data_IF_295455778434
#
_entry.id   IF_295455778434
#
_cell.length_a   1.000
_cell.length_b   1.000
_cell.length_c   1.000
_cell.angle_alpha   90.00
_cell.angle_beta   90.00
_cell.angle_gamma   90.00
#
_symmetry.space_group_name_H-M   'P 1'
#
loop_
_entity.id
_entity.type
_entity.pdbx_description
1 polymer ?
#
# COMPACT_ATOMS: atom_id res chain seq x y z
N UNK A 1 -19.96 17.50 -8.73
CA UNK A 1 -19.71 17.32 -6.97
C UNK A 1 -20.46 17.34 -6.26
N UNK A 2 -21.20 17.14 -5.47
CA UNK A 2 -22.26 16.46 -4.15
C UNK A 2 -22.28 14.91 -4.69
N UNK A 3 -22.73 14.73 -5.69
CA UNK A 3 -23.10 12.93 -5.77
C UNK A 3 -21.69 12.46 -5.87
N UNK A 4 -20.76 12.87 -6.39
CA UNK A 4 -19.61 11.78 -6.36
C UNK A 4 -18.80 12.13 -5.06
N UNK A 5 -18.63 13.54 -4.16
CA UNK A 5 -18.81 13.33 -2.79
C UNK A 5 -18.74 12.64 -2.68
N UNK A 6 -20.99 12.02 -2.53
CA UNK A 6 -21.40 11.17 -1.42
C UNK A 6 -20.61 9.55 -2.18
N UNK A 7 -20.58 9.54 -3.67
CA UNK A 7 -19.91 8.03 -3.44
C UNK A 7 -19.04 7.90 -2.96
N UNK A 8 -17.46 8.51 -3.03
CA UNK A 8 -16.31 8.25 -2.23
C UNK A 8 -16.98 8.10 -0.74
N UNK A 9 -17.61 8.82 -0.23
CA UNK A 9 -17.75 8.51 1.29
C UNK A 9 -18.60 7.33 1.45
N UNK A 10 -19.33 6.55 0.35
CA UNK A 10 -20.10 5.46 0.62
C UNK A 10 -18.98 4.67 0.18
N UNK A 11 -18.04 4.48 -0.91
CA UNK A 11 -16.92 3.50 -0.23
C UNK A 11 -16.12 4.12 0.29
N UNK A 12 -15.94 4.78 1.01
CA UNK A 12 -14.87 4.81 1.77
C UNK A 12 -15.56 4.11 3.34
N UNK A 13 -17.19 4.02 3.98
CA UNK A 13 -17.94 3.58 4.79
C UNK A 13 -17.81 1.91 4.62
N UNK A 14 -18.14 1.50 2.99
CA UNK A 14 -18.11 0.32 2.63
C UNK A 14 -16.11 -0.77 3.22
N UNK A 15 -15.37 0.06 2.36
CA UNK A 15 -13.90 -0.53 2.75
C UNK A 15 -14.01 -0.40 4.15
N UNK A 16 -14.57 0.46 4.91
CA UNK A 16 -13.91 -0.02 5.98
C UNK A 16 -14.21 -0.94 6.96
N UNK A 17 -16.15 -1.05 6.73
CA UNK A 17 -16.32 -1.91 7.21
C UNK A 17 -15.74 -3.27 6.69
N UNK A 18 -15.27 -3.63 5.64
CA UNK A 18 -14.80 -5.07 4.70
C UNK A 18 -13.33 -5.32 5.83
N UNK A 19 -12.81 -3.98 5.95
CA UNK A 19 -11.15 -4.03 6.58
C UNK A 19 -11.44 -4.80 7.87
N UNK A 20 -12.31 -4.69 8.79
CA UNK A 20 -13.19 -5.22 9.94
C UNK A 20 -13.38 -6.55 9.74
N UNK A 21 -14.42 -6.63 9.01
CA UNK A 21 -14.51 -7.77 8.81
C UNK A 21 -13.77 -8.96 8.65
N UNK A 22 -12.87 -8.60 7.62
CA UNK A 22 -11.76 -9.45 7.22
C UNK A 22 -10.86 -9.93 8.56
N UNK A 23 -10.98 -8.96 9.55
CA UNK A 23 -9.80 -9.48 10.58
C UNK A 23 -10.83 -10.16 11.26
N UNK A 24 -12.08 -9.83 11.62
CA UNK A 24 -13.34 -11.14 12.35
C UNK A 24 -13.07 -12.51 11.70
N UNK A 25 -12.93 -12.52 10.31
CA UNK A 25 -13.02 -13.86 9.91
C UNK A 25 -11.47 -14.31 9.47
N UNK A 26 -10.35 -13.60 10.79
CA UNK A 26 -9.04 -14.24 10.40
C UNK A 26 -7.77 -13.41 10.33
N UNK A 27 -8.18 -12.35 9.19
CA UNK A 27 -6.72 -11.74 9.30
C UNK A 27 -6.14 -11.37 10.61
N UNK A 28 -4.63 -10.75 10.54
CA UNK A 28 -4.51 -10.20 11.67
C UNK A 28 -4.66 -9.41 12.13
N UNK A 29 -4.99 -8.80 13.47
CA UNK A 29 -5.23 -7.92 13.69
C UNK A 29 -4.83 -6.04 13.26
N UNK A 30 -5.97 -5.51 13.08
CA UNK A 30 -5.34 -4.00 12.54
C UNK A 30 -4.96 -4.15 10.85
N UNK A 31 -4.53 -5.54 10.44
CA UNK A 31 -4.52 -5.53 9.04
C UNK A 31 -5.13 -6.24 7.86
N UNK A 32 -6.76 -5.67 8.15
CA UNK A 32 -7.67 -6.03 7.07
C UNK A 32 -7.20 -5.71 5.82
N UNK A 33 -6.72 -4.68 5.16
CA UNK A 33 -6.10 -4.57 4.12
C UNK A 33 -5.03 -3.71 4.60
N UNK A 34 -3.64 -4.32 4.32
CA UNK A 34 -2.54 -3.48 4.15
C UNK A 34 -1.29 -4.49 3.45
N UNK A 35 -1.77 -3.52 2.03
CA UNK A 35 -0.84 -3.85 1.00
C UNK A 35 0.41 -4.03 1.49
N UNK A 36 1.44 -3.50 2.22
CA UNK A 36 2.68 -3.27 2.20
C UNK A 36 2.82 -4.80 2.66
N UNK A 37 1.92 -5.19 4.13
CA UNK A 37 2.18 -6.58 4.70
C UNK A 37 1.83 -7.89 3.58
N UNK A 38 0.75 -7.25 2.90
CA UNK A 38 0.31 -8.42 2.32
C UNK A 38 1.11 -8.88 0.62
N UNK A 39 1.86 -7.68 -0.22
CA UNK A 39 3.12 -8.03 -1.24
C UNK A 39 4.11 -8.69 -0.45
N UNK A 40 4.52 -8.16 0.64
CA UNK A 40 6.10 -8.74 1.40
C UNK A 40 5.52 -10.51 1.65
N UNK A 41 4.19 -10.55 2.49
CA UNK A 41 3.63 -11.68 2.38
C UNK A 41 3.91 -12.57 1.08
N UNK A 42 3.43 -12.40 0.10
CA UNK A 42 3.11 -13.07 -1.09
C UNK A 42 4.32 -13.42 -1.54
N UNK A 43 5.38 -11.96 -1.59
CA UNK A 43 7.14 -12.81 -1.93
C UNK A 43 7.31 -13.61 -0.90
N UNK A 44 7.13 -13.75 0.50
CA UNK A 44 8.09 -14.78 1.27
C UNK A 44 7.53 -16.33 0.75
N UNK A 45 5.71 -15.99 0.28
CA UNK A 45 5.62 -17.21 0.01
C UNK A 45 6.40 -17.91 -1.42
N UNK A 46 6.56 -16.82 -2.26
CA UNK A 46 7.72 -17.50 -3.01
C UNK A 46 8.69 -17.60 -3.15
N UNK A 47 9.60 -17.58 -1.69
CA UNK A 47 10.77 -17.97 -1.38
C UNK A 47 11.65 -16.95 -1.59
N UNK A 48 10.80 -15.34 -1.84
CA UNK A 48 12.36 -14.82 -2.43
C UNK A 48 12.84 -13.86 -0.98
N UNK A 49 12.06 -14.10 0.31
CA UNK A 49 12.56 -13.93 1.38
C UNK A 49 12.64 -14.96 2.40
N UNK A 50 13.46 -15.10 3.67
CA UNK A 50 13.18 -16.70 4.33
C UNK A 50 12.91 -16.24 5.50
N UNK A 51 11.88 -15.05 6.20
CA UNK A 51 11.06 -14.85 7.16
C UNK A 51 9.82 -15.64 7.07
N UNK A 52 9.91 -16.68 7.88
CA UNK A 52 9.05 -17.89 8.05
C UNK A 52 8.01 -17.09 8.67
N UNK A 53 7.82 -16.35 9.75
CA UNK A 53 6.12 -16.03 9.95
C UNK A 53 5.53 -15.05 9.24
N UNK A 54 5.78 -14.73 7.89
CA UNK A 54 5.08 -13.68 7.45
C UNK A 54 4.97 -14.38 5.53
N UNK A 55 4.88 -15.74 5.09
CA UNK A 55 4.70 -16.20 3.77
C UNK A 55 3.36 -16.94 3.74
N UNK A 56 2.10 -15.96 2.93
CA UNK A 56 1.52 -16.16 2.51
C UNK A 56 1.09 -15.32 1.10
N UNK A 57 0.28 -16.10 0.18
CA UNK A 57 0.22 -15.63 -0.83
C UNK A 57 -1.19 -14.77 -0.81
N UNK A 58 -1.60 -13.91 -1.06
CA UNK A 58 -3.10 -12.57 0.01
C UNK A 58 -3.83 -12.92 -1.47
N UNK A 59 -5.09 -13.26 -1.32
CA UNK A 59 -6.03 -13.30 -2.46
C UNK A 59 -6.74 -11.84 -2.18
N UNK A 60 -6.48 -10.80 -0.60
CA UNK A 60 -6.72 -9.76 -1.12
C UNK A 60 -6.44 -9.24 -1.83
N UNK A 61 -4.90 -9.03 -2.56
CA UNK A 61 -3.86 -8.25 -3.33
C UNK A 61 -4.54 -8.63 -4.83
N UNK A 62 -4.76 -10.16 -4.59
CA UNK A 62 -5.27 -10.73 -6.31
C UNK A 62 -6.93 -10.16 -6.64
N UNK A 63 -7.23 -9.99 -5.37
CA UNK A 63 -8.77 -9.88 -5.94
C UNK A 63 -8.91 -8.12 -6.40
N UNK A 64 -7.96 -7.30 -5.29
CA UNK A 64 -7.78 -5.83 -5.53
C UNK A 64 -7.95 -5.89 -6.90
N UNK A 65 -6.29 -6.20 -7.76
CA UNK A 65 -5.94 -6.06 -9.04
C UNK A 65 -6.94 -6.40 -10.04
N UNK A 66 -7.94 -7.46 -9.88
CA UNK A 66 -8.49 -8.09 -10.81
C UNK A 66 -9.80 -7.53 -10.74
N UNK A 67 -10.22 -6.97 -9.56
CA UNK A 67 -11.85 -6.34 -9.55
C UNK A 67 -11.68 -4.86 -10.21
N UNK A 68 -10.61 -4.15 -10.11
CA UNK A 68 -9.50 -2.87 -10.74
C UNK A 68 -10.08 -2.99 -12.29
N UNK A 69 -9.34 -4.16 -12.73
CA UNK A 69 -9.31 -4.59 -13.93
C UNK A 69 -10.66 -5.21 -14.97
N UNK A 70 -11.34 -5.36 -13.72
CA UNK A 70 -12.90 -5.95 -14.39
C UNK A 70 -13.75 -4.53 -14.37
N UNK A 71 -13.53 -3.81 -14.01
CA UNK A 71 -14.55 -2.57 -13.62
C UNK A 71 -14.19 -1.62 -14.89
N UNK A 72 -12.79 -1.32 -14.39
CA UNK A 72 -12.12 -0.22 -16.08
C UNK A 72 -12.11 -0.68 -17.36
N UNK A 73 -12.39 -1.90 -17.43
CA UNK A 73 -12.62 -3.08 -18.65
C UNK A 73 -14.30 -2.98 -19.46
N UNK A 74 -15.21 -3.21 -18.29
CA UNK A 74 -16.34 -2.77 -18.28
C UNK A 74 -16.42 -1.38 -18.79
N UNK A 75 -16.00 -0.34 -17.93
CA UNK A 75 -16.27 1.25 -18.19
C UNK A 75 -15.97 1.59 -18.90
N UNK A 76 -14.43 0.91 -19.53
CA UNK A 76 -13.53 1.21 -20.97
C UNK A 76 -12.39 2.41 -20.56
N UNK A 77 -11.84 2.10 -19.54
CA UNK A 77 -10.96 2.63 -18.72
C UNK A 77 -9.84 2.11 -18.50
N UNK A 78 -9.73 0.92 -19.09
CA UNK A 78 -9.05 -0.10 -19.36
C UNK A 78 -8.05 0.85 -20.19
N UNK A 79 -6.64 1.30 -20.27
CA UNK A 79 -5.67 1.92 -20.57
C UNK A 79 -3.72 2.23 -21.00
N UNK A 80 -3.77 0.93 -21.61
CA UNK A 80 -2.45 0.23 -21.49
C UNK A 80 -1.32 1.32 -21.65
N UNK A 81 -0.14 1.85 -20.62
CA UNK A 81 0.13 2.93 -20.72
C UNK A 81 1.60 2.27 -19.92
N UNK A 82 2.81 3.02 -20.93
CA UNK A 82 3.99 3.07 -19.67
C UNK A 82 5.18 3.34 -20.01
N UNK A 83 6.30 3.47 -19.70
CA UNK A 83 7.99 3.74 -20.32
C UNK A 83 8.48 4.85 -19.54
N UNK A 84 7.81 6.02 -18.23
CA UNK A 84 7.99 6.44 -17.45
C UNK A 84 8.98 6.20 -16.76
N UNK A 85 10.05 6.50 -16.51
CA UNK A 85 11.16 6.15 -15.87
C UNK A 85 11.36 5.28 -14.88
N UNK A 86 11.51 4.00 -15.80
CA UNK A 86 11.27 2.83 -14.65
C UNK A 86 12.15 2.38 -13.55
N UNK A 87 13.57 2.34 -13.76
CA UNK A 87 14.65 2.27 -13.03
C UNK A 87 13.79 3.46 -11.57
N UNK A 88 13.27 4.65 -12.31
CA UNK A 88 13.57 5.83 -10.72
C UNK A 88 12.21 5.41 -9.96
N UNK A 89 11.16 4.46 -11.17
CA UNK A 89 9.84 3.97 -10.17
C UNK A 89 9.71 3.01 -9.79
N UNK A 90 11.00 2.07 -9.70
CA UNK A 90 11.21 0.52 -9.08
C UNK A 90 12.07 1.10 -7.98
N UNK A 91 12.99 2.20 -8.20
CA UNK A 91 13.46 2.56 -6.48
C UNK A 91 12.97 3.35 -5.48
N UNK A 92 12.16 3.73 -6.11
CA UNK A 92 11.05 4.88 -5.63
C UNK A 92 10.43 3.69 -4.75
N UNK A 93 9.99 2.76 -5.40
CA UNK A 93 9.07 1.67 -4.92
C UNK A 93 9.60 0.85 -3.92
N UNK A 94 11.16 0.62 -3.64
CA UNK A 94 11.60 -0.75 -3.34
C UNK A 94 11.96 0.80 -1.80
N UNK A 95 11.78 1.59 -2.04
CA UNK A 95 12.44 2.73 -0.23
C UNK A 95 11.03 3.26 0.32
N UNK A 96 9.70 3.03 -0.18
CA UNK A 96 8.26 3.21 0.28
C UNK A 96 8.11 2.36 1.07
N UNK A 97 8.61 0.93 -0.03
CA UNK A 97 8.29 -0.32 0.91
C UNK A 97 9.30 -0.60 2.36
N UNK A 98 10.14 -0.07 2.25
CA UNK A 98 11.42 0.05 3.45
C UNK A 98 10.73 0.86 4.43
N UNK A 99 10.08 2.29 3.78
CA UNK A 99 9.64 2.87 4.97
C UNK A 99 8.20 2.12 5.33
N UNK A 100 7.57 1.60 4.72
CA UNK A 100 6.08 0.80 5.31
C UNK A 100 6.64 0.04 6.51
N UNK A 101 7.83 -0.68 6.20
CA UNK A 101 7.86 -2.12 7.00
C UNK A 101 8.99 -1.51 7.97
N UNK A 102 9.47 -0.39 7.70
CA UNK A 102 10.21 0.20 8.96
C UNK A 102 8.89 0.68 10.12
N UNK A 103 7.79 0.96 9.64
CA UNK A 103 6.23 1.54 10.70
C UNK A 103 5.38 0.21 10.76
N UNK A 104 5.68 -1.07 10.21
CA UNK A 104 4.97 -2.19 10.09
C UNK A 104 3.42 -1.67 9.75
N UNK A 105 3.63 -1.56 8.39
CA UNK A 105 2.77 -1.18 7.74
C UNK A 105 2.51 0.10 6.58
N UNK A 106 1.55 -0.09 5.46
CA UNK A 106 1.36 0.95 4.50
C UNK A 106 0.07 1.81 4.82
N UNK A 107 0.68 3.66 4.29
CA UNK A 107 -0.68 4.44 4.66
C UNK A 107 -2.27 3.79 5.09
N UNK A 108 -2.67 2.94 4.12
CA UNK A 108 -3.93 2.38 4.43
C UNK A 108 -3.86 1.75 5.51
N UNK A 109 -3.03 0.81 6.14
CA UNK A 109 -2.92 0.14 7.51
C UNK A 109 -2.92 0.98 8.59
N UNK A 110 -2.26 2.22 8.77
CA UNK A 110 -2.18 3.35 9.39
C UNK A 110 -3.45 3.74 9.96
N UNK A 111 -4.02 3.92 8.87
CA UNK A 111 -5.69 4.38 9.27
C UNK A 111 -6.62 3.26 9.89
N UNK A 112 -6.06 1.81 9.59
CA UNK A 112 -6.79 0.85 10.39
C UNK A 112 -6.43 0.69 11.59
N UNK A 113 -5.28 1.00 11.35
CA UNK A 113 -4.33 0.92 13.20
C UNK A 113 -4.83 2.23 14.32
N UNK A 114 -5.28 3.71 13.66
CA UNK A 114 -5.94 4.43 14.48
C UNK A 114 -7.57 3.59 14.71
N UNK A 115 -7.97 3.54 13.78
CA UNK A 115 -9.41 2.76 14.16
C UNK A 115 -9.09 1.57 14.96
N UNK A 116 -8.31 0.86 15.21
CA UNK A 116 -8.03 -0.27 16.13
C UNK A 116 -7.53 0.42 17.53
N UNK A 117 -7.27 1.65 17.88
CA UNK A 117 -6.79 2.65 18.82
C UNK A 117 -5.63 2.59 19.19
N UNK A 118 -4.74 2.22 17.90
CA UNK A 118 -3.32 1.97 18.49
C UNK A 118 -2.65 3.71 18.44
N UNK A 119 -1.97 4.63 19.04
CA UNK A 119 -1.72 5.42 19.27
C UNK A 119 -0.15 6.01 18.66
N UNK A 120 0.68 4.54 18.60
CA UNK A 120 1.91 5.13 17.46
C UNK A 120 1.61 5.13 16.23
N UNK A 121 0.19 5.06 15.60
CA UNK A 121 -0.09 5.12 14.37
C UNK A 121 -0.22 6.79 14.10
N UNK A 122 -0.34 7.78 15.42
CA UNK A 122 -0.09 9.08 15.21
C UNK A 122 1.15 9.47 14.70
N UNK A 123 2.16 8.69 15.35
CA UNK A 123 3.50 9.63 14.87
C UNK A 123 3.33 8.77 13.35
N UNK A 124 3.13 7.54 12.97
CA UNK A 124 2.61 7.60 11.70
C UNK A 124 2.33 8.58 10.84
N UNK A 125 1.24 8.69 11.05
CA UNK A 125 0.02 10.13 9.96
C UNK A 125 0.85 11.01 10.28
N UNK A 126 1.39 11.67 11.19
CA UNK A 126 2.18 12.94 11.24
C UNK A 126 3.58 12.95 10.27
N UNK A 127 4.41 11.87 10.34
CA UNK A 127 5.58 11.18 9.33
C UNK A 127 4.72 11.24 8.05
N UNK A 128 4.13 10.64 7.72
CA UNK A 128 3.70 10.58 6.36
C UNK A 128 2.99 12.02 5.77
N UNK A 129 2.27 12.31 6.59
CA UNK A 129 1.89 14.44 6.11
C UNK A 129 3.22 14.79 5.85
N UNK A 130 4.26 15.20 6.83
CA UNK A 130 5.42 15.47 6.22
C UNK A 130 6.00 15.08 5.31
N UNK A 131 6.37 13.91 4.81
CA UNK A 131 6.54 13.48 3.70
C UNK A 131 5.52 13.82 2.38
N UNK A 132 4.57 14.01 2.16
CA UNK A 132 3.88 14.48 1.43
C UNK A 132 4.02 15.70 1.15
N UNK A 133 3.87 16.30 2.28
CA UNK A 133 4.27 18.08 1.86
C UNK A 133 5.55 18.37 1.17
N UNK A 134 6.85 17.61 2.28
CA UNK A 134 8.08 17.47 1.34
C UNK A 134 8.24 17.58 -0.25
N UNK A 135 7.20 16.48 -0.96
CA UNK A 135 7.04 16.06 -2.14
C UNK A 135 6.44 16.48 -2.50
N UNK A 136 5.39 17.31 -2.23
CA UNK A 136 4.50 18.71 -3.29
C UNK A 136 5.35 19.78 -3.47
N UNK A 137 6.45 20.22 -2.46
CA UNK A 137 7.22 21.19 -2.54
C UNK A 137 8.04 20.78 -3.89
N UNK A 138 8.27 19.59 -4.25
CA UNK A 138 9.02 19.35 -5.28
C UNK A 138 8.21 19.12 -6.36
N UNK A 139 6.78 19.14 -6.03
CA UNK A 139 6.13 19.22 -7.56
C UNK A 139 5.15 19.93 -7.93
N UNK A 140 5.74 21.49 -6.74
CA UNK A 140 5.70 22.98 -7.13
C UNK A 140 7.09 23.00 -8.17
N UNK A 141 8.09 22.81 -7.69
CA UNK A 141 9.07 23.30 -8.66
C UNK A 141 9.25 22.22 -9.78
N UNK A 142 8.47 21.62 -10.49
CA UNK A 142 8.27 20.94 -11.56
C UNK A 142 9.01 19.43 -11.73
N UNK A 143 8.78 18.37 -10.68
CA UNK A 143 9.35 17.25 -10.60
C UNK A 143 8.16 17.04 -11.30
N UNK A 144 8.56 15.85 -12.46
CA UNK A 144 8.14 15.16 -13.18
C UNK A 144 9.04 13.59 -13.44
N UNK A 145 8.19 12.38 -13.24
CA UNK A 145 8.89 11.43 -14.24
C UNK A 145 8.48 11.16 -15.48
N UNK A 146 8.41 11.98 -16.23
CA UNK A 146 8.17 12.10 -17.62
C UNK A 146 6.89 11.36 -18.42
N UNK A 147 7.03 11.45 -19.47
CA UNK A 147 5.46 10.98 -20.11
C UNK A 147 5.50 9.60 -19.88
N UNK A 148 4.15 8.94 -19.83
CA UNK A 148 4.09 7.48 -20.21
C UNK A 148 3.23 7.63 -22.04
N UNK A 149 3.87 6.56 -22.47
CA UNK A 149 3.29 6.19 -23.64
C UNK A 149 2.56 5.35 -23.67
N UNK A 150 1.27 5.27 -25.04
CA UNK A 150 0.49 3.88 -25.06
C UNK A 150 1.46 2.69 -25.64
N UNK A 151 0.53 1.67 -24.83
CA UNK A 151 1.37 0.52 -25.22
C UNK A 151 -0.11 -0.28 -25.63
N UNK A 152 0.64 -1.20 -26.33
CA UNK A 152 -0.25 -2.46 -26.70
C UNK A 152 -0.48 -3.75 -25.79
N UNK A 153 -2.01 -3.67 -26.03
CA UNK A 153 -3.10 -4.38 -24.93
C UNK A 153 -2.77 -5.40 -24.60
N UNK A 154 -2.04 -6.00 -24.49
CA UNK A 154 -1.22 -7.64 -24.38
C UNK A 154 -0.19 -7.26 -22.82
N UNK A 155 0.55 -5.73 -23.17
CA UNK A 155 1.21 -5.11 -22.11
C UNK A 155 0.31 -5.34 -21.03
N UNK A 156 -0.67 -4.41 -21.10
CA UNK A 156 -1.60 -3.92 -20.37
C UNK A 156 -2.54 -5.00 -19.08
N UNK A 157 -2.64 -6.53 -20.06
CA UNK A 157 -2.96 -7.66 -19.05
C UNK A 157 -2.04 -8.32 -18.61
N UNK A 158 -0.91 -8.15 -18.58
CA UNK A 158 0.27 -9.05 -18.02
C UNK A 158 0.31 -9.36 -16.70
N UNK A 159 0.27 -8.03 -16.07
CA UNK A 159 0.03 -8.13 -14.18
C UNK A 159 -1.16 -8.60 -13.79
N UNK A 160 -2.51 -8.01 -14.43
CA UNK A 160 -3.58 -9.24 -14.49
C UNK A 160 -3.88 -10.59 -14.54
N UNK A 161 -3.08 -11.03 -15.58
CA UNK A 161 -2.98 -12.32 -15.73
C UNK A 161 -1.72 -12.96 -14.39
N UNK A 162 -0.86 -12.54 -14.38
CA UNK A 162 0.08 -13.17 -13.30
C UNK A 162 -0.79 -12.80 -11.96
N UNK A 163 -2.12 -12.22 -11.45
CA UNK A 163 -2.69 -12.89 -10.39
C UNK A 163 -3.35 -13.48 -10.44
N UNK A 164 -3.69 -13.91 -11.47
CA UNK A 164 -4.84 -15.47 -11.83
C UNK A 164 -3.76 -16.47 -11.63
N UNK A 165 -2.31 -16.43 -12.06
CA UNK A 165 -1.64 -17.54 -12.00
C UNK A 165 -1.42 -17.58 -10.24
N UNK A 166 -1.79 -16.40 -9.69
CA UNK A 166 -1.00 -16.40 -8.39
C UNK A 166 -1.93 -17.04 -7.35
N UNK A 167 -3.74 -16.90 -8.03
CA UNK A 167 -4.56 -17.96 -7.68
C UNK A 167 -4.90 -19.10 -7.79
N UNK A 168 -4.35 -19.61 -9.04
CA UNK A 168 -3.78 -20.78 -9.07
C UNK A 168 -2.99 -21.57 -8.56
N UNK A 169 -1.88 -20.86 -7.88
CA UNK A 169 -0.52 -21.63 -7.02
C UNK A 169 -1.01 -21.69 -5.70
N UNK A 170 -2.33 -20.64 -5.06
CA UNK A 170 -2.40 -20.89 -3.94
C UNK A 170 -3.37 -21.78 -3.74
N UNK A 171 -4.55 -22.05 -4.76
CA UNK A 171 -5.17 -23.36 -4.10
C UNK A 171 -4.72 -24.54 -4.54
N UNK A 172 -3.50 -24.27 -5.53
CA UNK A 172 -2.66 -25.97 -6.36
C UNK A 172 -1.61 -26.14 -4.71
N UNK A 173 -1.00 -24.98 -3.95
CA UNK A 173 -0.33 -25.34 -2.93
C UNK A 173 0.85 -26.04 -3.16
N UNK A 174 1.91 -26.04 -4.50
CA UNK A 174 2.90 -27.26 -4.63
C UNK A 174 4.09 -26.53 -3.81
N UNK A 175 4.99 -27.90 -3.90
CA UNK A 175 5.66 -27.63 -2.67
C UNK A 175 7.16 -26.99 -2.92
N UNK A 176 7.22 -26.26 -3.88
CA UNK A 176 7.74 -24.65 -4.07
C UNK A 176 7.27 -23.29 -3.36
N UNK A 177 5.85 -23.49 -2.96
CA UNK A 177 5.51 -22.02 -1.93
C UNK A 177 5.31 -22.21 -0.44
N UNK A 178 6.03 -21.51 -0.21
CA UNK A 178 6.02 -21.75 1.47
C UNK A 178 4.83 -21.19 2.18
N UNK A 179 4.52 -21.55 3.02
CA UNK A 179 3.15 -21.17 4.05
C UNK A 179 3.85 -20.97 5.62
N UNK A 180 3.23 -20.13 6.17
CA UNK A 180 3.53 -19.74 7.59
C UNK A 180 3.02 -20.85 8.58
N UNK A 181 3.80 -21.35 9.33
CA UNK A 181 3.51 -22.86 10.18
C UNK A 181 2.22 -22.13 11.12
N UNK A 182 1.44 -23.38 11.15
CA UNK A 182 0.10 -23.15 12.07
C UNK A 182 0.81 -22.42 13.51
N UNK A 183 0.78 -20.64 13.93
CA UNK A 183 1.04 -20.42 14.91
C UNK A 183 2.14 -19.87 14.75
N UNK A 184 2.91 -19.69 13.99
CA UNK A 184 4.22 -19.24 13.14
C UNK A 184 4.53 -17.95 12.87
N UNK A 185 2.95 -17.33 12.68
CA UNK A 185 3.28 -15.41 12.89
C UNK A 185 1.73 -15.10 11.89
N UNK A 186 1.57 -13.73 11.91
CA UNK A 186 0.80 -13.03 10.35
C UNK A 186 0.86 -13.62 9.67
N UNK A 187 1.25 -14.59 8.82
CA UNK A 187 1.56 -15.20 7.82
C UNK A 187 0.22 -16.28 7.58
N UNK A 188 0.20 -17.17 8.91
CA UNK A 188 -0.63 -18.20 9.52
C UNK A 188 -2.10 -17.62 9.49
N UNK A 189 -2.01 -16.23 9.56
CA UNK A 189 -3.74 -15.59 10.23
C UNK A 189 -4.49 -15.16 8.81
N UNK A 190 -5.37 -15.63 8.28
CA UNK A 190 -5.91 -15.06 6.98
C UNK A 190 -7.44 -15.59 6.76
N UNK A 191 -8.61 -14.94 6.63
CA UNK A 191 -9.97 -15.15 6.28
C UNK A 191 -9.48 -16.34 5.07
N UNK A 192 -11.05 -17.10 5.31
CA UNK A 192 -10.83 -17.69 3.92
C UNK A 192 -10.36 -16.97 2.70
N UNK A 193 -9.92 -18.21 1.69
CA UNK A 193 -9.32 -17.93 0.14
C UNK A 193 -10.68 -16.66 -0.34
N UNK A 194 -11.92 -17.24 -0.46
CA UNK A 194 -12.96 -16.96 -1.13
C UNK A 194 -13.41 -15.58 -0.44
N UNK A 195 -13.63 -15.47 1.22
CA UNK A 195 -13.51 -14.42 1.62
C UNK A 195 -12.69 -12.98 1.35
N UNK A 196 -11.49 -13.26 1.48
CA UNK A 196 -10.40 -13.08 0.79
C UNK A 196 -10.22 -11.96 -0.53
N UNK A 197 -10.41 -13.29 -1.12
CA UNK A 197 -11.01 -12.86 -2.38
C UNK A 197 -11.78 -11.66 -3.36
N UNK A 198 -12.95 -12.07 -2.72
CA UNK A 198 -14.47 -11.75 -2.73
C UNK A 198 -14.28 -9.90 -1.97
N UNK A 199 -13.28 -9.67 -1.01
CA UNK A 199 -13.47 -8.28 -0.39
C UNK A 199 -12.36 -8.07 -1.41
N UNK A 200 -11.39 -8.29 -1.90
CA UNK A 200 -10.68 -7.98 -2.66
C UNK A 200 -10.93 -7.28 -3.91
N UNK A 201 -11.68 -8.22 -4.52
CA UNK A 201 -12.67 -7.67 -5.73
C UNK A 201 -13.70 -6.25 -5.53
N UNK A 202 -14.10 -6.74 -4.59
CA UNK A 202 -14.92 -5.68 -4.31
C UNK A 202 -14.34 -3.92 -3.65
N UNK A 203 -13.12 -4.29 -3.17
CA UNK A 203 -12.30 -2.82 -2.73
C UNK A 203 -11.69 -2.49 -3.84
N UNK A 204 -11.30 -3.46 -4.96
CA UNK A 204 -10.73 -2.63 -6.09
C UNK A 204 -12.14 -2.42 -7.03
N UNK A 205 -12.72 -2.84 -7.21
CA UNK A 205 -13.94 -2.04 -7.79
C UNK A 205 -14.28 -0.35 -7.49
N UNK A 206 -14.39 -0.79 -5.71
CA UNK A 206 -14.72 0.86 -5.23
C UNK A 206 -13.52 1.51 -5.15
N UNK A 207 -12.23 1.44 -5.29
CA UNK A 207 -11.33 1.86 -5.23
C UNK A 207 -10.97 2.70 -6.34
N UNK A 208 -11.13 1.94 -7.45
CA UNK A 208 -10.86 2.13 -8.77
C UNK A 208 -11.91 3.47 -9.54
N UNK A 209 -13.59 3.37 -8.81
CA UNK A 209 -14.42 4.03 -9.60
C UNK A 209 -13.98 5.42 -8.80
N UNK A 210 -14.21 5.48 -7.64
CA UNK A 210 -13.59 6.52 -6.62
C UNK A 210 -12.09 7.32 -6.76
N UNK A 211 -10.96 6.66 -7.32
CA UNK A 211 -9.85 6.68 -7.45
C UNK A 211 -9.51 7.16 -6.03
N UNK A 212 -10.02 6.34 -5.08
CA UNK A 212 -9.28 6.56 -3.79
C UNK A 212 -7.47 6.38 -3.31
N UNK A 213 -7.07 7.75 -3.20
CA UNK A 213 -5.44 7.41 -2.80
C UNK A 213 -5.59 8.52 -1.54
N UNK A 214 -4.81 8.10 -0.37
CA UNK A 214 -4.16 8.90 0.76
C UNK A 214 -3.45 9.75 0.42
N UNK A 215 -2.34 9.63 -0.59
CA UNK A 215 -1.57 11.06 -1.34
C UNK A 215 -2.47 12.07 -2.30
N UNK A 216 -3.22 11.62 -2.56
CA UNK A 216 -4.18 12.13 -3.46
C UNK A 216 -4.59 12.78 -2.88
N UNK A 217 -5.23 13.29 -1.60
CA UNK A 217 -6.61 12.98 -0.61
C UNK A 217 -5.83 14.51 0.47
N UNK A 218 -4.46 14.02 0.72
CA UNK A 218 -3.35 15.49 1.49
C UNK A 218 -2.65 16.31 0.35
N UNK A 219 -2.54 15.56 -0.80
CA UNK A 219 -2.13 16.34 -2.27
C UNK A 219 -3.30 17.30 -2.73
N UNK A 220 -4.23 16.97 -2.53
CA UNK A 220 -4.98 17.92 -3.65
C UNK A 220 -5.74 18.89 -2.26
N UNK A 221 -6.11 18.77 -1.23
CA UNK A 221 -6.33 19.19 -0.44
C UNK A 221 -4.84 20.86 -0.33
N UNK A 222 -3.63 20.23 -0.08
CA UNK A 222 -2.56 21.43 -0.16
C UNK A 222 -2.58 22.37 -1.47
N UNK A 223 -2.76 21.45 -2.65
CA UNK A 223 -2.33 21.83 -3.92
C UNK A 223 -3.43 23.21 -4.64
N UNK A 224 -4.75 22.17 -4.32
CA UNK A 224 -6.40 22.71 -5.10
C UNK A 224 -7.45 23.57 -3.39
N UNK A 225 -7.44 22.85 -2.64
CA UNK A 225 -8.20 22.73 -1.76
C UNK A 225 -9.19 22.00 -2.01
N UNK A 226 -9.13 20.71 -2.34
CA UNK A 226 -10.31 19.90 -2.73
C UNK A 226 -9.96 18.91 -1.94
N UNK A 227 -11.18 18.49 -0.64
CA UNK A 227 -11.22 17.47 0.36
C UNK A 227 -11.93 16.00 0.16
N UNK A 228 -12.45 16.35 -1.16
CA UNK A 228 -13.15 14.65 -1.82
C UNK A 228 -12.24 13.36 -0.99
N UNK A 229 -11.24 13.18 -1.74
CA UNK A 229 -10.97 12.41 -0.95
C UNK A 229 -10.30 11.87 0.01
N UNK A 230 -10.28 13.10 0.52
CA UNK A 230 -9.90 13.32 2.72
C UNK A 230 -11.08 12.76 2.76
N UNK A 231 -12.03 12.68 2.73
CA UNK A 231 -13.45 12.60 3.42
C UNK A 231 -13.79 11.40 3.03
N UNK A 232 -13.07 10.37 1.97
CA UNK A 232 -12.97 9.14 2.14
C UNK A 232 -12.92 8.49 3.01
N UNK A 233 -11.27 8.79 3.26
CA UNK A 233 -10.56 8.01 4.34
C UNK A 233 -10.82 8.56 5.84
N UNK A 234 -11.51 9.60 5.98
CA UNK A 234 -12.28 10.18 7.20
C UNK A 234 -13.28 9.00 7.22
N UNK A 235 -13.56 8.56 6.13
CA UNK A 235 -15.09 8.19 6.74
C UNK A 235 -14.87 5.93 6.56
N UNK A 236 -13.74 5.98 6.02
CA UNK A 236 -12.81 4.32 6.37
C UNK A 236 -12.23 4.64 7.60
N UNK A 237 -11.88 5.68 8.39
CA UNK A 237 -11.15 5.44 10.08
C UNK A 237 -12.42 4.70 11.02
N UNK A 238 -13.68 6.23 10.48
CA UNK A 238 -14.76 5.92 11.06
C UNK A 238 -15.54 4.76 11.11
N UNK A 239 -15.82 4.27 9.91
CA UNK A 239 -16.70 3.14 9.82
C UNK A 239 -15.72 1.95 10.45
N UNK A 240 -14.20 1.84 10.11
CA UNK A 240 -13.68 0.70 10.80
C UNK A 240 -13.48 1.07 12.38
N UNK A 241 -13.17 1.93 12.85
CA UNK A 241 -13.48 2.34 14.28
C UNK A 241 -14.92 1.96 14.80
N UNK A 242 -15.64 2.13 14.46
CA UNK A 242 -17.44 1.82 15.02
C UNK A 242 -17.64 0.70 14.72
N UNK A 243 -16.71 -0.50 13.88
CA UNK A 243 -16.75 -1.84 13.49
C UNK A 243 -16.10 -2.31 14.53
N UNK A 244 -14.50 -1.94 14.63
CA UNK A 244 -13.79 -2.18 15.79
C UNK A 244 -14.39 -2.59 17.16
N UNK A 245 -14.68 -1.33 17.84
CA UNK A 245 -15.78 -1.45 19.21
C UNK A 245 -16.71 -1.98 18.88
N UNK A 246 -17.76 -2.85 18.05
CA UNK A 246 -18.67 -3.40 18.01
C UNK A 246 -18.23 -5.13 18.12
N UNK A 247 -17.24 -4.93 17.20
CA UNK A 247 -16.39 -6.41 17.56
C UNK A 247 -15.75 -7.10 18.54
N UNK A 248 -15.38 -5.74 19.57
CA UNK A 248 -14.02 -5.87 20.60
C UNK A 248 -12.79 -6.02 20.26
N UNK A 249 -12.28 -4.73 19.17
CA UNK A 249 -11.33 -5.03 18.73
C UNK A 249 -10.46 -3.89 18.77
N UNK A 250 -11.34 -3.11 19.54
CA UNK A 250 -10.56 -1.43 19.68
C UNK A 250 -9.80 -1.90 21.30
N UNK A 251 -8.45 -1.31 20.93
CA UNK A 251 -7.72 -1.19 21.97
C UNK A 251 -7.16 -0.26 21.97
N UNK A 252 -7.21 0.85 22.76
CA UNK A 252 -6.50 2.22 23.16
C UNK A 252 -5.42 2.10 23.55
N UNK A 253 -4.33 2.63 23.29
CA UNK A 253 -3.13 2.54 24.07
C UNK A 253 -1.92 2.86 22.75
N UNK A 254 -0.43 2.92 22.98
CA UNK A 254 0.92 2.26 22.52
C UNK A 254 1.19 1.38 23.22
N UNK A 255 1.17 0.65 23.74
CA UNK A 255 1.65 -0.91 24.30
C UNK A 255 1.10 -1.80 23.87
N UNK A 256 1.72 -3.08 23.79
CA UNK A 256 0.66 -4.12 23.54
C UNK A 256 0.17 -4.30 21.97
N UNK A 257 0.16 -3.08 21.39
CA UNK A 257 -0.56 -2.70 19.67
C UNK A 257 -0.29 -4.48 18.42
N UNK A 258 -1.56 -4.75 18.41
CA UNK A 258 -1.09 -6.06 17.17
C UNK A 258 0.11 -5.53 16.44
N UNK A 259 1.42 -5.65 15.88
CA UNK A 259 2.02 -5.79 14.98
C UNK A 259 2.44 -4.41 14.88
N UNK A 260 3.17 -3.68 16.32
CA UNK A 260 2.92 -2.78 15.82
C UNK A 260 4.61 -2.73 17.40
N UNK A 261 5.20 -1.13 16.98
CA UNK A 261 6.27 -0.74 18.53
C UNK A 261 5.81 0.24 18.24
N UNK A 262 6.41 0.31 19.91
CA UNK A 262 6.13 1.94 20.72
C UNK A 262 7.47 3.17 20.02
N UNK A 263 8.28 3.27 19.20
CA UNK A 263 9.11 3.69 19.31
C UNK A 263 8.57 4.91 17.88
N UNK A 264 8.23 6.06 18.44
CA UNK A 264 7.56 6.95 18.04
C UNK A 264 8.61 7.66 16.62
N UNK A 265 9.58 8.10 16.87
CA UNK A 265 10.54 8.56 15.96
C UNK A 265 10.55 7.33 14.76
N UNK A 266 11.06 6.38 14.94
CA UNK A 266 10.87 5.32 13.77
C UNK A 266 10.00 5.18 12.87
N UNK A 267 8.28 5.12 14.02
CA UNK A 267 7.56 5.36 12.92
C UNK A 267 6.95 6.73 12.04
N UNK A 268 7.10 7.79 12.56
CA UNK A 268 7.28 9.04 11.81
C UNK A 268 8.53 9.17 10.70
N UNK A 269 9.51 8.48 11.17
CA UNK A 269 10.86 8.90 10.07
C UNK A 269 10.36 7.30 8.95
N UNK A 270 9.99 6.15 9.14
CA UNK A 270 9.38 5.23 8.26
C UNK A 270 8.42 5.87 7.45
N UNK A 271 7.53 6.49 7.97
CA UNK A 271 6.07 6.92 7.17
C UNK A 271 6.24 7.96 6.23
N UNK A 272 7.47 8.91 6.94
CA UNK A 272 7.88 10.44 6.10
C UNK A 272 8.43 9.74 4.82
N UNK A 273 9.43 8.96 4.98
CA UNK A 273 10.26 7.97 3.99
C UNK A 273 8.89 7.18 2.73
N UNK A 274 7.85 6.49 3.29
CA UNK A 274 6.72 6.21 2.28
C UNK A 274 5.94 7.55 2.01
N UNK A 275 5.51 8.58 2.43
CA UNK A 275 5.09 9.58 2.41
C UNK A 275 5.84 10.34 1.06
N UNK A 276 7.04 10.52 1.41
CA UNK A 276 7.79 11.35 0.27
C UNK A 276 8.00 10.17 -1.07
N UNK A 277 8.33 9.28 -1.02
CA UNK A 277 8.24 8.70 -2.28
C UNK A 277 6.92 8.08 -3.10
N UNK A 278 5.51 8.12 -2.02
CA UNK A 278 4.11 7.90 -2.95
C UNK A 278 3.88 9.04 -3.58
N UNK A 279 3.77 10.49 -3.03
CA UNK A 279 4.12 11.65 -3.70
C UNK A 279 4.94 11.90 -4.88
N UNK A 280 5.73 11.47 -5.27
CA UNK A 280 6.61 11.28 -6.20
C UNK A 280 6.64 10.37 -7.04
N UNK A 281 5.84 8.84 -7.16
CA UNK A 281 5.44 8.49 -7.58
C UNK A 281 3.89 8.44 -8.08
N UNK A 282 3.12 9.50 -7.77
CA UNK A 282 1.50 9.80 -8.08
C UNK A 282 1.00 9.23 -7.27
N UNK A 283 1.11 7.81 -6.38
CA UNK A 283 0.21 7.99 -5.53
C UNK A 283 0.52 6.19 -4.77
N UNK A 284 -0.25 6.25 -3.45
CA UNK A 284 0.23 5.03 -2.30
C UNK A 284 0.24 3.87 -2.84
N UNK A 285 0.70 2.82 -1.97
CA UNK A 285 0.78 1.31 -2.94
C UNK A 285 -0.34 1.12 -3.46
N UNK A 286 -1.44 1.26 -2.13
CA UNK A 286 -2.65 0.85 -2.98
C UNK A 286 -3.25 1.39 -4.42
N UNK A 287 -2.64 2.80 -4.40
CA UNK A 287 -3.28 3.16 -5.76
C UNK A 287 -2.35 2.52 -6.72
N UNK A 288 -1.42 2.13 -7.15
CA UNK A 288 -0.38 1.47 -7.68
C UNK A 288 -0.62 0.52 -8.00
N UNK A 289 -1.11 -0.67 -7.17
CA UNK A 289 -1.94 -1.88 -7.80
C UNK A 289 -3.14 -1.75 -8.24
N UNK A 290 -4.11 -0.62 -7.85
CA UNK A 290 -5.25 -0.01 -8.60
C UNK A 290 -4.60 0.27 -10.00
N UNK A 291 -3.76 0.85 -9.75
CA UNK A 291 -3.30 1.19 -11.70
C UNK A 291 -2.80 0.24 -12.53
N UNK A 292 -2.02 -0.59 -12.02
CA UNK A 292 -1.35 -1.61 -12.34
C UNK A 292 -3.06 -2.44 -13.27
N UNK A 293 -4.22 -3.12 -12.47
CA UNK A 293 -5.32 -3.90 -12.85
C UNK A 293 -5.94 -2.77 -14.29
N UNK A 294 -5.47 -1.01 -14.25
CA UNK A 294 -5.91 -0.57 -15.56
C UNK A 294 -5.27 -0.60 -16.05
N UNK A 295 -4.36 -1.53 -16.31
CA UNK A 295 -3.26 -1.79 -17.54
C UNK A 295 -2.01 -0.36 -17.34
N UNK A 296 -1.49 0.07 -16.22
CA UNK A 296 -1.01 0.88 -16.43
C UNK A 296 0.64 0.45 -15.84
N UNK A 297 1.59 0.38 -16.92
CA UNK A 297 2.88 -1.12 -16.35
C UNK A 297 3.74 0.05 -15.72
N UNK A 298 3.96 1.43 -15.76
CA UNK A 298 5.24 1.78 -14.86
C UNK A 298 4.08 2.32 -13.15
N UNK A 299 2.99 1.65 -13.39
CA UNK A 299 2.44 1.11 -11.42
C UNK A 299 2.94 -0.29 -11.54
N UNK A 300 3.42 -0.92 -12.44
CA UNK A 300 3.46 -2.57 -12.02
C UNK A 300 5.43 -2.43 -12.26
N UNK A 301 5.86 -1.72 -12.71
CA UNK A 301 6.73 -1.72 -11.96
C UNK A 301 7.52 -1.12 -10.86
N UNK A 302 6.61 0.22 -10.68
CA UNK A 302 6.46 0.39 -8.98
C UNK A 302 6.03 -0.98 -8.09
N UNK A 303 5.32 -1.33 -8.23
CA UNK A 303 4.93 -2.52 -7.46
C UNK A 303 5.46 -3.68 -7.29
N UNK A 304 6.59 -4.07 -8.20
CA UNK A 304 7.52 -4.75 -8.43
C UNK A 304 8.28 -4.54 -7.42
N UNK A 305 8.86 -2.80 -7.55
CA UNK A 305 9.97 -2.04 -6.75
C UNK A 305 9.71 -2.38 -4.97
N UNK A 306 8.32 -2.13 -4.98
CA UNK A 306 7.89 -2.59 -3.82
C UNK A 306 7.83 -4.00 -3.08
N UNK A 307 7.70 -4.91 -3.99
CA UNK A 307 7.90 -6.46 -3.46
C UNK A 307 9.63 -6.59 -3.46
N UNK A 308 10.16 -6.00 -4.57
CA UNK A 308 11.66 -6.27 -4.14
C UNK A 308 12.70 -5.75 -3.14
N UNK A 309 11.88 -4.37 -2.71
CA UNK A 309 11.78 -4.05 -1.62
C UNK A 309 11.66 -4.45 0.19
N UNK A 310 10.75 -5.49 -0.16
CA UNK A 310 9.91 -5.99 0.92
C UNK A 310 10.88 -7.10 1.22
N UNK A 311 11.58 -7.82 -0.37
CA UNK A 311 12.33 -9.07 -0.10
C UNK A 311 14.02 -8.45 0.51
N UNK A 312 14.61 -7.08 -0.12
CA UNK A 312 15.37 -6.79 0.57
C UNK A 312 15.29 -6.42 2.55
N UNK A 313 14.57 -5.94 2.89
CA UNK A 313 13.82 -6.06 4.24
C UNK A 313 14.41 -6.59 4.67
N UNK A 314 13.48 -8.26 4.34
CA UNK A 314 13.27 -9.26 5.21
C UNK A 314 14.79 -9.83 5.31
N UNK A 315 16.00 -9.90 3.76
CA UNK A 315 17.04 -10.83 3.76
C UNK A 315 17.99 -10.14 4.49
N UNK A 316 17.57 -8.92 4.80
CA UNK A 316 19.25 -7.59 5.38
C UNK A 316 18.92 -7.33 6.48
N UNK A 317 17.47 -7.57 7.14
CA UNK A 317 17.02 -7.35 8.43
C UNK A 317 16.94 -5.78 8.96
N UNK A 318 16.32 -5.25 7.82
CA UNK A 318 15.77 -3.62 8.08
C UNK A 318 14.26 -3.93 8.04
N UNK A 319 13.54 -4.53 8.16
CA UNK A 319 11.75 -4.94 8.62
C UNK A 319 12.01 -4.61 10.18
N UNK A 320 11.11 -3.72 10.45
CA UNK A 320 11.23 -3.66 12.19
C UNK A 320 9.82 -4.92 12.69
N UNK A 321 10.24 -5.05 14.02
CA UNK A 321 9.33 -6.11 14.64
C UNK A 321 8.39 -5.51 15.87
N UNK A 322 7.61 -6.37 16.24
CA UNK A 322 6.93 -5.59 17.65
C UNK A 322 7.70 -4.89 18.91
N UNK A 323 9.03 -5.35 18.83
CA UNK A 323 10.27 -5.47 19.81
C UNK A 323 10.75 -3.54 19.59
N UNK A 324 10.70 -3.45 17.71
CA UNK A 324 11.53 -2.21 17.41
C UNK A 324 11.71 -2.12 16.23
N UNK A 325 12.24 -1.37 16.15
CA UNK A 325 13.38 -0.69 14.55
C UNK A 325 14.58 -1.61 14.62
N UNK A 326 14.86 -2.14 14.06
CA UNK A 326 16.44 -2.97 13.65
C UNK A 326 17.69 -1.80 13.45
N UNK A 327 18.79 -1.69 13.94
CA UNK A 327 19.51 -0.69 13.70
C UNK A 327 20.02 -0.60 11.93
N UNK A 328 20.01 -1.81 11.42
CA UNK A 328 20.02 -1.71 10.06
C UNK A 328 18.41 -1.05 9.03
N UNK A 329 17.17 -1.30 9.94
CA UNK A 329 16.08 -0.77 9.14
C UNK A 329 16.27 0.63 9.35
N UNK A 330 17.03 1.95 10.61
CA UNK A 330 16.82 2.59 11.05
C UNK A 330 18.33 3.30 9.97
N UNK A 331 19.28 2.82 9.29
CA UNK A 331 20.43 3.56 8.29
C UNK A 331 19.71 3.21 6.65
N UNK A 332 18.63 2.27 6.68
CA UNK A 332 18.18 2.10 5.37
C UNK A 332 16.99 3.27 5.17
N UNK A 333 16.19 3.46 6.49
CA UNK A 333 15.32 4.42 6.44
C UNK A 333 16.09 6.06 5.84
N UNK A 334 17.27 6.12 6.74
CA UNK A 334 17.74 7.63 6.40
C UNK A 334 18.25 7.56 5.20
N UNK A 335 19.11 6.69 4.36
CA UNK A 335 19.53 6.46 3.41
C UNK A 335 18.55 6.60 2.15
N UNK A 336 17.37 5.92 2.51
CA UNK A 336 15.87 5.81 1.89
C UNK A 336 15.52 7.76 1.20
N UNK A 337 15.42 8.67 2.60
CA UNK A 337 15.53 9.60 2.88
C UNK A 337 16.20 10.58 2.00
N UNK A 338 17.46 10.17 1.75
CA UNK A 338 18.47 10.87 1.29
C UNK A 338 18.34 10.64 -0.11
N UNK A 339 18.76 8.82 -0.74
CA UNK A 339 17.67 8.77 -2.31
C UNK A 339 17.05 9.52 -3.05
N UNK A 340 15.56 9.47 -2.12
CA UNK A 340 14.60 10.01 -2.61
C UNK A 340 14.44 10.90 -2.89
N UNK A 341 15.05 12.17 -1.48
CA UNK A 341 15.28 13.34 -1.95
C UNK A 341 16.45 13.74 -3.23
N UNK A 342 17.42 12.92 -3.17
CA UNK A 342 18.05 13.58 -4.59
C UNK A 342 17.89 13.07 -5.67
N UNK A 343 16.68 12.15 -5.73
CA UNK A 343 15.87 12.21 -7.23
C UNK A 343 15.38 12.61 -6.93
N UNK A 344 13.99 13.21 -6.02
CA UNK A 344 13.10 14.50 -6.40
C UNK A 344 13.82 15.94 -6.92
N UNK A 345 15.23 16.40 -6.02
CA UNK A 345 15.99 17.18 -6.75
C UNK A 345 16.38 17.09 -8.27
N UNK A 346 17.00 15.97 -8.84
CA UNK A 346 17.37 15.59 -10.01
C UNK A 346 16.58 15.78 -11.19
N UNK A 347 15.25 15.56 -10.68
CA UNK A 347 13.97 15.10 -11.22
C UNK A 347 13.51 16.69 -11.36
N UNK A 348 13.46 17.24 -10.70
CA UNK A 348 13.15 18.95 -10.45
C UNK A 348 14.10 19.25 -11.67
N UNK A 349 15.18 19.57 -11.21
CA UNK A 349 15.93 20.47 -12.49
C UNK A 349 16.05 20.22 -13.49
N UNK A 350 15.87 19.06 -14.34
CA UNK A 350 15.52 19.08 -15.83
C UNK A 350 14.78 19.57 -16.03
N UNK A 351 15.23 20.84 -17.09
CA UNK A 351 14.30 21.59 -17.83
C UNK A 351 13.59 20.21 -18.82
N UNK A 352 12.58 20.32 -19.40
CA UNK A 352 12.22 19.58 -20.44
C UNK A 352 12.81 20.37 -21.71
N UNK A 353 14.04 19.21 -21.92
CA UNK A 353 14.58 19.49 -23.48
C UNK A 353 13.44 18.66 -24.17
N UNK A 354 12.52 19.98 -24.92
CA UNK A 354 11.76 19.77 -26.06
C UNK A 354 11.22 19.11 -27.46
#
# INVERSE_FOLDING_TARGET
>A
MKKEKTTIVVAGVLIGVISAMLVFFGNPANMGFCIACFLRDTTGALGLHSAAAVQYIRPEIIGLVLGACIVSLITKEFRPRGGSAPVTRFTLGAFVMIGCLMFLGCPFRMILRLAGGDGNAIFGLVGFVAGILTGTFFLKKGYTLKRSYKMPKLEGTVYPAFQIVMLILLAAAPAFIHFTEPEGGPGAKHAAILISLAAGVIVGILAQRTRLCMVGGIRDAVLFGEYKLLFGFVAILVSALIMNVALGFFHPGFVGQPIAHTDGLWNALGMYLAGFGCILLGGCPMRQLILSGEGNTDSVVTVLGLMAGADFAHNFGLASSADGPTANGKIAVVIGIVVVAAIAVINSMRKEEA
#
